data_IF_149677201554
#
_entry.id   IF_149677201554
#
_cell.length_a   1.000
_cell.length_b   1.000
_cell.length_c   1.000
_cell.angle_alpha   90.00
_cell.angle_beta   90.00
_cell.angle_gamma   90.00
#
_symmetry.space_group_name_H-M   'P 1'
#
loop_
_entity.id
_entity.type
_entity.pdbx_description
1 polymer ?
2 non-polymer ?
3 non-polymer ?
4 water ?
#
# COMPACT_ATOMS: atom_id res chain seq x y z
N UNK A 1 -18.17 -1.20 3.75
CA UNK A 1 -18.34 -2.55 4.35
C UNK A 1 -17.00 -3.00 4.93
N UNK A 2 -16.88 -4.30 5.19
CA UNK A 2 -15.66 -4.91 5.73
C UNK A 2 -15.04 -5.76 4.63
N UNK A 3 -13.80 -5.44 4.30
CA UNK A 3 -13.10 -6.16 3.26
C UNK A 3 -11.89 -6.89 3.88
N UNK A 4 -11.81 -8.22 3.68
CA UNK A 4 -10.67 -8.99 4.20
C UNK A 4 -9.57 -8.92 3.15
N UNK A 5 -8.35 -9.34 3.51
CA UNK A 5 -7.22 -9.22 2.60
C UNK A 5 -6.64 -10.47 1.95
N UNK A 6 -7.44 -11.53 1.86
CA UNK A 6 -7.02 -12.77 1.22
C UNK A 6 -6.84 -12.54 -0.27
N UNK A 7 -7.49 -11.52 -0.80
CA UNK A 7 -7.33 -11.17 -2.21
C UNK A 7 -6.94 -9.68 -2.23
N UNK A 8 -6.45 -9.17 -3.36
CA UNK A 8 -6.15 -7.73 -3.42
C UNK A 8 -7.45 -6.97 -3.19
N UNK A 9 -7.42 -5.88 -2.38
CA UNK A 9 -8.61 -5.05 -2.08
C UNK A 9 -8.99 -4.08 -3.23
N UNK A 10 -9.53 -4.63 -4.31
CA UNK A 10 -9.90 -3.85 -5.49
C UNK A 10 -11.34 -3.39 -5.41
N UNK A 11 -11.58 -2.14 -5.81
CA UNK A 11 -12.93 -1.59 -5.79
C UNK A 11 -13.24 -0.84 -7.08
N UNK A 12 -14.51 -0.58 -7.29
CA UNK A 12 -14.92 0.14 -8.46
C UNK A 12 -15.01 1.64 -8.14
N UNK A 13 -14.37 2.45 -8.97
CA UNK A 13 -14.45 3.87 -8.79
C UNK A 13 -14.99 4.47 -10.09
N UNK A 14 -15.60 5.64 -9.96
CA UNK A 14 -16.12 6.39 -11.11
C UNK A 14 -15.47 7.73 -10.99
N UNK A 15 -14.71 8.07 -12.02
CA UNK A 15 -14.00 9.32 -12.06
C UNK A 15 -13.97 9.84 -13.49
N UNK A 16 -14.42 11.08 -13.64
CA UNK A 16 -14.43 11.71 -14.95
C UNK A 16 -15.39 11.07 -15.92
N UNK A 17 -16.50 10.55 -15.42
CA UNK A 17 -17.48 9.90 -16.27
C UNK A 17 -17.12 8.47 -16.66
N UNK A 18 -15.93 8.02 -16.26
CA UNK A 18 -15.44 6.66 -16.57
C UNK A 18 -15.35 5.70 -15.38
N UNK A 19 -15.60 4.43 -15.65
CA UNK A 19 -15.54 3.42 -14.61
C UNK A 19 -14.20 2.72 -14.60
N UNK A 20 -13.63 2.57 -13.41
CA UNK A 20 -12.35 1.92 -13.31
C UNK A 20 -12.29 1.09 -12.06
N UNK A 21 -11.27 0.26 -12.01
CA UNK A 21 -11.02 -0.61 -10.89
C UNK A 21 -9.76 -0.03 -10.24
N UNK A 22 -9.77 0.09 -8.91
CA UNK A 22 -8.64 0.62 -8.16
C UNK A 22 -8.33 -0.19 -6.89
N UNK A 23 -7.08 -0.12 -6.46
CA UNK A 23 -6.63 -0.85 -5.29
C UNK A 23 -6.65 0.03 -4.04
N UNK A 24 -7.34 -0.40 -3.00
CA UNK A 24 -7.36 0.37 -1.75
C UNK A 24 -5.98 0.15 -1.08
N UNK A 25 -5.17 1.22 -1.02
CA UNK A 25 -3.81 1.11 -0.50
C UNK A 25 -3.46 1.97 0.73
N UNK A 26 -3.41 1.33 1.90
CA UNK A 26 -3.09 2.07 3.13
C UNK A 26 -1.64 2.57 3.19
N UNK A 27 -0.79 1.96 2.36
CA UNK A 27 0.60 2.35 2.33
C UNK A 27 0.94 3.45 1.33
N UNK A 28 -0.09 4.08 0.74
CA UNK A 28 0.08 5.16 -0.23
C UNK A 28 -0.45 6.46 0.37
N UNK A 29 0.37 7.50 0.43
CA UNK A 29 -0.15 8.76 0.98
C UNK A 29 -1.11 9.36 -0.05
N UNK A 30 -0.78 9.15 -1.33
CA UNK A 30 -1.51 9.68 -2.50
C UNK A 30 -2.29 8.68 -3.35
N UNK A 31 -3.20 9.21 -4.14
CA UNK A 31 -4.01 8.42 -5.06
C UNK A 31 -3.38 8.57 -6.46
N UNK A 32 -3.02 7.46 -7.08
CA UNK A 32 -2.39 7.52 -8.40
C UNK A 32 -3.17 6.66 -9.40
N UNK A 33 -3.56 7.27 -10.51
CA UNK A 33 -4.31 6.57 -11.54
C UNK A 33 -3.48 6.44 -12.81
N UNK A 34 -3.62 5.31 -13.51
CA UNK A 34 -2.91 5.09 -14.78
C UNK A 34 -3.25 6.22 -15.74
N UNK A 35 -2.54 6.33 -16.87
CA UNK A 35 -2.81 7.44 -17.81
C UNK A 35 -4.32 7.63 -18.06
N UNK A 36 -4.77 8.87 -17.87
CA UNK A 36 -6.16 9.10 -18.07
C UNK A 36 -6.44 10.52 -18.52
N UNK A 37 -7.49 10.62 -19.32
CA UNK A 37 -7.95 11.88 -19.88
C UNK A 37 -8.76 12.60 -18.82
N UNK A 38 -8.09 13.44 -18.06
CA UNK A 38 -8.78 14.20 -17.03
C UNK A 38 -8.89 15.62 -17.51
N UNK A 39 -9.87 16.36 -16.99
CA UNK A 39 -10.03 17.74 -17.44
C UNK A 39 -9.71 18.75 -16.34
N UNK A 40 -9.24 19.91 -16.78
CA UNK A 40 -8.91 20.98 -15.85
C UNK A 40 -7.42 21.27 -15.88
N UNK A 41 -6.96 22.08 -14.92
CA UNK A 41 -5.53 22.43 -14.82
C UNK A 41 -4.77 21.52 -13.87
N UNK A 42 -3.44 21.56 -13.95
CA UNK A 42 -2.58 20.75 -13.09
C UNK A 42 -1.16 21.30 -12.95
N UNK A 43 -0.34 20.60 -12.18
CA UNK A 43 1.06 20.96 -11.92
C UNK A 43 1.89 19.67 -11.81
N UNK A 44 3.13 19.66 -12.36
CA UNK A 44 3.95 18.45 -12.28
C UNK A 44 4.33 18.07 -10.85
N UNK A 45 4.66 16.80 -10.68
CA UNK A 45 5.05 16.28 -9.39
C UNK A 45 5.71 14.94 -9.62
N UNK A 46 6.52 14.50 -8.65
CA UNK A 46 7.22 13.23 -8.71
C UNK A 46 6.88 12.44 -7.47
N UNK A 47 6.71 11.14 -7.61
CA UNK A 47 6.43 10.33 -6.44
C UNK A 47 7.33 9.12 -6.47
N UNK A 48 7.59 8.59 -5.29
CA UNK A 48 8.43 7.42 -5.17
C UNK A 48 7.70 6.25 -4.52
N UNK A 49 8.24 5.06 -4.77
CA UNK A 49 7.67 3.85 -4.22
C UNK A 49 8.79 2.83 -4.22
N UNK A 50 8.45 1.54 -4.11
CA UNK A 50 9.48 0.52 -4.10
C UNK A 50 10.61 0.57 -5.15
N UNK A 51 10.29 0.69 -6.43
CA UNK A 51 11.36 0.71 -7.43
C UNK A 51 11.99 2.02 -7.87
N UNK A 52 11.49 3.16 -7.40
CA UNK A 52 12.06 4.43 -7.82
C UNK A 52 11.08 5.57 -7.86
N UNK A 53 11.25 6.48 -8.80
CA UNK A 53 10.36 7.63 -8.90
C UNK A 53 9.66 7.74 -10.27
N UNK A 54 8.46 8.33 -10.31
CA UNK A 54 7.76 8.55 -11.58
C UNK A 54 7.21 9.96 -11.58
N UNK A 55 6.95 10.49 -12.76
CA UNK A 55 6.38 11.84 -12.84
C UNK A 55 4.90 11.70 -13.15
N UNK A 56 4.11 12.49 -12.44
CA UNK A 56 2.65 12.45 -12.58
C UNK A 56 2.07 13.86 -12.65
N UNK A 57 0.90 13.98 -13.27
CA UNK A 57 0.27 15.29 -13.35
C UNK A 57 -0.65 15.32 -12.13
N UNK A 58 -0.67 16.43 -11.42
CA UNK A 58 -1.50 16.53 -10.24
C UNK A 58 -2.72 17.45 -10.37
N UNK A 59 -3.91 16.84 -10.30
CA UNK A 59 -5.19 17.52 -10.43
C UNK A 59 -5.86 17.65 -9.08
N UNK A 60 -6.26 18.87 -8.71
CA UNK A 60 -6.92 19.06 -7.42
C UNK A 60 -8.45 19.14 -7.54
N UNK A 61 -9.13 19.00 -6.40
CA UNK A 61 -10.57 19.04 -6.34
C UNK A 61 -11.21 18.20 -7.44
N UNK A 62 -10.88 16.92 -7.50
CA UNK A 62 -11.45 16.05 -8.52
C UNK A 62 -12.50 15.21 -7.83
N UNK A 63 -13.67 15.11 -8.44
CA UNK A 63 -14.72 14.29 -7.86
C UNK A 63 -14.42 12.83 -8.23
N UNK A 64 -14.51 11.95 -7.24
CA UNK A 64 -14.27 10.53 -7.46
C UNK A 64 -15.29 9.80 -6.62
N UNK A 65 -15.85 8.73 -7.15
CA UNK A 65 -16.83 7.96 -6.42
C UNK A 65 -16.22 6.58 -6.16
N UNK A 66 -16.02 6.24 -4.89
CA UNK A 66 -15.40 4.96 -4.48
C UNK A 66 -16.43 4.14 -3.73
N UNK A 67 -16.78 2.99 -4.30
CA UNK A 67 -17.82 2.13 -3.74
C UNK A 67 -19.03 2.96 -3.31
N UNK A 68 -19.47 3.86 -4.18
CA UNK A 68 -20.64 4.67 -3.88
C UNK A 68 -20.43 5.93 -3.05
N UNK A 69 -19.27 6.07 -2.42
CA UNK A 69 -19.02 7.28 -1.63
C UNK A 69 -18.34 8.28 -2.52
N UNK A 70 -18.93 9.46 -2.62
CA UNK A 70 -18.35 10.53 -3.40
C UNK A 70 -17.39 11.28 -2.48
N UNK A 71 -16.25 11.67 -3.01
CA UNK A 71 -15.23 12.40 -2.29
C UNK A 71 -14.62 13.31 -3.34
N UNK A 72 -14.01 14.40 -2.90
CA UNK A 72 -13.36 15.36 -3.78
C UNK A 72 -11.94 15.49 -3.21
N UNK A 73 -10.94 15.40 -4.06
CA UNK A 73 -9.58 15.47 -3.59
C UNK A 73 -8.61 15.51 -4.74
N UNK A 74 -7.33 15.40 -4.39
CA UNK A 74 -6.29 15.44 -5.39
C UNK A 74 -6.08 14.07 -5.96
N UNK A 75 -5.82 14.03 -7.25
CA UNK A 75 -5.59 12.77 -7.90
C UNK A 75 -4.35 13.01 -8.73
N UNK A 76 -3.49 12.01 -8.78
CA UNK A 76 -2.26 12.10 -9.57
C UNK A 76 -2.37 11.11 -10.75
N UNK A 77 -2.05 11.59 -11.94
CA UNK A 77 -2.14 10.75 -13.13
C UNK A 77 -0.77 10.58 -13.78
N UNK A 78 -0.40 9.33 -14.04
CA UNK A 78 0.89 9.05 -14.64
C UNK A 78 1.11 7.58 -14.94
N UNK A 79 2.37 7.17 -15.22
CA UNK A 79 2.70 5.77 -15.53
C UNK A 79 2.77 4.78 -14.37
N UNK A 80 1.67 4.59 -13.65
CA UNK A 80 1.63 3.64 -12.55
C UNK A 80 1.07 2.33 -13.09
N UNK A 81 1.58 1.19 -12.60
CA UNK A 81 1.12 -0.14 -13.04
C UNK A 81 -0.40 -0.36 -12.77
N UNK A 82 -0.83 0.09 -11.58
CA UNK A 82 -2.21 -0.07 -11.13
C UNK A 82 -2.77 1.25 -10.59
N UNK A 83 -4.09 1.36 -10.58
CA UNK A 83 -4.75 2.54 -10.01
C UNK A 83 -4.70 2.32 -8.50
N UNK A 84 -4.20 3.29 -7.76
CA UNK A 84 -4.11 3.14 -6.31
C UNK A 84 -4.88 4.27 -5.62
N UNK A 85 -5.71 3.91 -4.64
CA UNK A 85 -6.50 4.88 -3.87
C UNK A 85 -5.72 5.03 -2.57
N UNK A 86 -5.10 6.19 -2.35
CA UNK A 86 -4.28 6.42 -1.16
C UNK A 86 -5.00 7.01 0.04
N UNK A 87 -4.27 7.28 1.11
CA UNK A 87 -4.85 7.80 2.31
C UNK A 87 -5.56 9.15 2.17
N UNK A 88 -5.18 9.95 1.20
CA UNK A 88 -5.87 11.23 1.04
C UNK A 88 -7.34 11.03 0.74
N UNK A 89 -7.70 9.95 0.07
CA UNK A 89 -9.11 9.69 -0.20
C UNK A 89 -9.71 8.69 0.79
N UNK A 90 -8.90 7.75 1.28
CA UNK A 90 -9.38 6.74 2.24
C UNK A 90 -9.91 7.38 3.55
N UNK A 91 -9.24 8.43 4.04
CA UNK A 91 -9.72 9.11 5.24
C UNK A 91 -11.12 9.67 4.94
N UNK A 92 -11.32 10.14 3.70
CA UNK A 92 -12.58 10.72 3.23
C UNK A 92 -13.77 9.79 3.24
N UNK A 93 -13.55 8.49 3.18
CA UNK A 93 -14.69 7.58 3.22
C UNK A 93 -14.71 6.92 4.59
N UNK A 94 -13.89 7.46 5.50
CA UNK A 94 -13.82 6.95 6.86
C UNK A 94 -13.34 5.52 6.94
N UNK A 95 -12.39 5.17 6.09
CA UNK A 95 -11.86 3.83 6.03
C UNK A 95 -10.83 3.60 7.13
N UNK A 96 -10.94 2.47 7.83
CA UNK A 96 -10.00 2.10 8.92
C UNK A 96 -9.45 0.68 8.77
N UNK A 97 -8.35 0.39 9.45
CA UNK A 97 -7.76 -0.96 9.45
C UNK A 97 -8.17 -1.50 10.82
N UNK A 98 -8.54 -2.79 10.88
CA UNK A 98 -9.01 -3.40 12.12
C UNK A 98 -8.42 -4.78 12.31
N UNK A 99 -7.90 -5.09 13.50
CA UNK A 99 -7.37 -6.42 13.74
C UNK A 99 -7.28 -6.74 15.24
N UNK B 1 -6.42 -3.71 17.02
CA UNK B 1 -7.33 -2.57 17.34
C UNK B 1 -7.80 -1.94 16.03
N UNK B 2 -8.35 -0.73 16.12
CA UNK B 2 -8.83 0.02 14.96
C UNK B 2 -7.89 1.19 14.72
N UNK B 3 -7.30 1.20 13.53
CA UNK B 3 -6.35 2.23 13.15
C UNK B 3 -6.94 3.12 12.04
N UNK B 4 -7.06 4.44 12.28
CA UNK B 4 -7.58 5.34 11.25
C UNK B 4 -6.39 5.74 10.37
N UNK B 5 -6.68 6.35 9.21
CA UNK B 5 -5.62 6.67 8.26
C UNK B 5 -5.19 8.12 8.05
N UNK B 6 -5.46 8.97 9.05
CA UNK B 6 -5.06 10.38 9.00
C UNK B 6 -3.55 10.47 9.05
N UNK B 7 -2.90 9.45 9.60
CA UNK B 7 -1.44 9.44 9.64
C UNK B 7 -1.03 8.10 8.98
N UNK B 8 0.24 7.94 8.61
CA UNK B 8 0.66 6.65 8.05
C UNK B 8 0.43 5.59 9.12
N UNK B 9 -0.09 4.39 8.73
CA UNK B 9 -0.37 3.26 9.66
C UNK B 9 0.91 2.46 10.05
N UNK B 10 1.76 3.07 10.86
CA UNK B 10 3.02 2.47 11.30
C UNK B 10 2.86 1.68 12.58
N UNK B 11 3.50 0.53 12.64
CA UNK B 11 3.41 -0.29 13.84
C UNK B 11 4.78 -0.81 14.23
N UNK B 12 4.87 -1.33 15.45
CA UNK B 12 6.12 -1.88 15.91
C UNK B 12 6.13 -3.38 15.65
N UNK B 13 7.20 -3.86 15.03
CA UNK B 13 7.34 -5.28 14.80
C UNK B 13 8.64 -5.74 15.44
N UNK B 14 8.69 -7.02 15.79
CA UNK B 14 9.88 -7.62 16.36
C UNK B 14 10.18 -8.78 15.43
N UNK B 15 11.36 -8.73 14.83
CA UNK B 15 11.79 -9.76 13.91
C UNK B 15 13.29 -9.98 14.06
N UNK B 16 13.66 -11.23 14.28
CA UNK B 16 15.06 -11.58 14.42
C UNK B 16 15.72 -11.00 15.66
N UNK B 17 14.95 -10.86 16.73
CA UNK B 17 15.49 -10.29 17.96
C UNK B 17 15.59 -8.76 17.94
N UNK B 18 15.27 -8.15 16.80
CA UNK B 18 15.32 -6.69 16.64
C UNK B 18 13.97 -5.99 16.54
N UNK B 19 13.90 -4.77 17.05
CA UNK B 19 12.66 -4.00 17.02
C UNK B 19 12.70 -3.02 15.85
N UNK B 20 11.61 -2.97 15.12
CA UNK B 20 11.53 -2.08 14.00
C UNK B 20 10.15 -1.52 13.86
N UNK B 21 10.06 -0.50 13.04
CA UNK B 21 8.82 0.19 12.75
C UNK B 21 8.49 -0.19 11.30
N UNK B 22 7.24 -0.58 11.05
CA UNK B 22 6.79 -0.96 9.72
C UNK B 22 5.43 -0.36 9.35
N UNK B 23 5.20 -0.22 8.05
CA UNK B 23 3.97 0.34 7.52
C UNK B 23 2.98 -0.74 7.14
N UNK B 24 1.77 -0.71 7.69
CA UNK B 24 0.73 -1.69 7.34
C UNK B 24 0.23 -1.29 5.95
N UNK B 25 0.54 -2.13 4.96
CA UNK B 25 0.21 -1.82 3.55
C UNK B 25 -0.74 -2.78 2.83
N UNK B 26 -2.00 -2.38 2.67
CA UNK B 26 -2.98 -3.25 2.00
C UNK B 26 -2.72 -3.40 0.50
N UNK B 27 -1.94 -2.47 -0.05
CA UNK B 27 -1.62 -2.53 -1.47
C UNK B 27 -0.35 -3.32 -1.82
N UNK B 28 0.22 -4.03 -0.84
CA UNK B 28 1.42 -4.83 -1.03
C UNK B 28 1.07 -6.31 -0.87
N UNK B 29 1.36 -7.14 -1.87
CA UNK B 29 1.02 -8.56 -1.72
C UNK B 29 2.01 -9.16 -0.72
N UNK B 30 3.26 -8.65 -0.76
CA UNK B 30 4.40 -9.09 0.05
C UNK B 30 4.89 -8.15 1.15
N UNK B 31 5.64 -8.72 2.08
CA UNK B 31 6.24 -7.95 3.17
C UNK B 31 7.71 -7.68 2.80
N UNK B 32 8.09 -6.42 2.76
CA UNK B 32 9.46 -6.07 2.40
C UNK B 32 10.13 -5.24 3.50
N UNK B 33 11.28 -5.72 3.98
CA UNK B 33 12.00 -5.03 5.02
C UNK B 33 13.32 -4.49 4.49
N UNK B 34 13.75 -3.34 5.01
CA UNK B 34 15.04 -2.80 4.61
C UNK B 34 16.17 -3.82 4.92
N UNK B 35 17.40 -3.53 4.49
CA UNK B 35 18.50 -4.46 4.75
C UNK B 35 18.60 -4.84 6.23
N UNK B 36 18.69 -6.14 6.49
CA UNK B 36 18.85 -6.60 7.84
C UNK B 36 19.39 -8.01 7.79
N UNK B 37 20.03 -8.39 8.88
CA UNK B 37 20.63 -9.71 9.00
C UNK B 37 19.59 -10.70 9.46
N UNK B 38 19.34 -11.69 8.62
CA UNK B 38 18.36 -12.69 8.95
C UNK B 38 19.02 -14.05 8.86
N UNK B 39 18.62 -14.97 9.75
CA UNK B 39 19.18 -16.32 9.74
C UNK B 39 18.34 -17.21 8.82
N UNK B 40 18.87 -18.39 8.53
CA UNK B 40 18.17 -19.32 7.65
C UNK B 40 18.67 -19.12 6.24
N UNK B 41 18.08 -19.84 5.30
CA UNK B 41 18.48 -19.74 3.89
C UNK B 41 17.59 -18.74 3.13
N UNK B 42 17.74 -18.71 1.81
CA UNK B 42 16.92 -17.86 0.95
C UNK B 42 17.10 -18.13 -0.56
N UNK B 43 16.37 -17.36 -1.38
CA UNK B 43 16.41 -17.45 -2.84
C UNK B 43 16.13 -16.05 -3.41
N UNK B 44 16.82 -15.65 -4.51
CA UNK B 44 16.59 -14.32 -5.10
C UNK B 44 15.18 -14.14 -5.64
N UNK B 45 14.78 -12.88 -5.75
CA UNK B 45 13.46 -12.55 -6.27
C UNK B 45 13.48 -11.07 -6.61
N UNK B 46 12.55 -10.67 -7.48
CA UNK B 46 12.43 -9.28 -7.90
C UNK B 46 11.00 -8.84 -7.65
N UNK B 47 10.82 -7.60 -7.21
CA UNK B 47 9.47 -7.11 -7.00
C UNK B 47 9.34 -5.75 -7.62
N UNK B 48 8.11 -5.42 -7.99
CA UNK B 48 7.84 -4.12 -8.59
C UNK B 48 6.84 -3.31 -7.78
N UNK B 49 6.88 -2.01 -8.02
CA UNK B 49 5.97 -1.10 -7.35
C UNK B 49 5.93 0.15 -8.21
N UNK B 50 5.52 1.28 -7.65
CA UNK B 50 5.48 2.51 -8.42
C UNK B 50 6.99 2.78 -8.50
N UNK B 51 7.48 3.10 -9.69
CA UNK B 51 8.89 3.37 -9.79
C UNK B 51 9.70 2.34 -10.54
N UNK B 52 9.47 1.05 -10.31
CA UNK B 52 10.26 0.04 -11.01
C UNK B 52 10.39 -1.28 -10.28
N UNK B 53 11.53 -1.94 -10.43
CA UNK B 53 11.77 -3.23 -9.80
C UNK B 53 13.02 -3.27 -8.91
N UNK B 54 12.99 -4.02 -7.82
CA UNK B 54 14.18 -4.13 -6.97
C UNK B 54 14.44 -5.59 -6.71
N UNK B 55 15.67 -5.94 -6.36
CA UNK B 55 15.98 -7.34 -6.06
C UNK B 55 16.02 -7.49 -4.56
N UNK B 56 15.42 -8.57 -4.06
CA UNK B 56 15.35 -8.83 -2.63
C UNK B 56 15.66 -10.30 -2.33
N UNK B 57 16.11 -10.57 -1.11
CA UNK B 57 16.39 -11.96 -0.74
C UNK B 57 15.10 -12.41 -0.09
N UNK B 58 14.65 -13.62 -0.41
CA UNK B 58 13.43 -14.14 0.16
C UNK B 58 13.60 -15.28 1.18
N UNK B 59 13.24 -14.98 2.43
CA UNK B 59 13.32 -15.89 3.56
C UNK B 59 11.96 -16.43 3.93
N UNK B 60 11.82 -17.74 4.02
CA UNK B 60 10.52 -18.31 4.38
C UNK B 60 10.46 -18.71 5.85
N UNK B 61 9.25 -18.98 6.31
CA UNK B 61 9.01 -19.35 7.69
C UNK B 61 9.81 -18.48 8.66
N UNK B 62 9.58 -17.17 8.61
CA UNK B 62 10.26 -16.25 9.52
C UNK B 62 9.26 -15.83 10.56
N UNK B 63 9.66 -15.87 11.82
CA UNK B 63 8.77 -15.45 12.89
C UNK B 63 8.84 -13.94 12.95
N UNK B 64 7.69 -13.30 13.05
CA UNK B 64 7.63 -11.84 13.14
C UNK B 64 6.48 -11.53 14.07
N UNK B 65 6.66 -10.55 14.93
CA UNK B 65 5.64 -10.19 15.88
C UNK B 65 5.17 -8.78 15.50
N UNK B 66 3.88 -8.65 15.15
CA UNK B 66 3.28 -7.38 14.72
C UNK B 66 2.23 -6.97 15.73
N UNK B 67 2.46 -5.83 16.37
CA UNK B 67 1.60 -5.35 17.44
C UNK B 67 1.18 -6.51 18.35
N UNK B 68 2.16 -7.29 18.79
CA UNK B 68 1.89 -8.39 19.70
C UNK B 68 1.42 -9.71 19.10
N UNK B 69 1.00 -9.71 17.84
CA UNK B 69 0.57 -10.95 17.20
C UNK B 69 1.74 -11.58 16.52
N UNK B 70 2.02 -12.83 16.90
CA UNK B 70 3.10 -13.57 16.27
C UNK B 70 2.51 -14.24 15.03
N UNK B 71 3.29 -14.24 13.94
CA UNK B 71 2.90 -14.84 12.70
C UNK B 71 4.19 -15.39 12.13
N UNK B 72 4.08 -16.38 11.26
CA UNK B 72 5.26 -16.97 10.59
C UNK B 72 4.93 -16.88 9.09
N UNK B 73 5.87 -16.38 8.31
CA UNK B 73 5.62 -16.23 6.89
C UNK B 73 6.88 -15.83 6.16
N UNK B 74 6.70 -15.50 4.90
CA UNK B 74 7.83 -15.11 4.08
C UNK B 74 8.09 -13.64 4.24
N UNK B 75 9.36 -13.30 4.27
CA UNK B 75 9.75 -11.92 4.40
C UNK B 75 10.78 -11.70 3.32
N UNK B 76 10.71 -10.54 2.67
CA UNK B 76 11.66 -10.19 1.62
C UNK B 76 12.55 -9.06 2.13
N UNK B 77 13.85 -9.21 1.95
CA UNK B 77 14.80 -8.21 2.43
C UNK B 77 15.58 -7.61 1.25
N UNK B 78 15.61 -6.28 1.19
CA UNK B 78 16.30 -5.60 0.12
C UNK B 78 16.28 -4.08 0.25
N UNK B 79 16.63 -3.35 -0.82
CA UNK B 79 16.67 -1.89 -0.81
C UNK B 79 15.33 -1.15 -0.91
N UNK B 80 14.44 -1.37 0.05
CA UNK B 80 13.16 -0.67 0.06
C UNK B 80 13.29 0.55 0.95
N UNK B 81 12.63 1.67 0.60
CA UNK B 81 12.71 2.88 1.42
C UNK B 81 12.18 2.65 2.86
N UNK B 82 11.02 2.00 2.96
CA UNK B 82 10.37 1.74 4.24
C UNK B 82 10.08 0.26 4.39
N UNK B 83 9.88 -0.15 5.64
CA UNK B 83 9.52 -1.53 5.95
C UNK B 83 8.02 -1.59 5.62
N UNK B 84 7.61 -2.59 4.86
CA UNK B 84 6.19 -2.70 4.51
C UNK B 84 5.68 -4.08 4.90
N UNK B 85 4.55 -4.12 5.61
CA UNK B 85 3.91 -5.38 6.03
C UNK B 85 2.80 -5.58 5.01
N UNK B 86 2.94 -6.59 4.14
CA UNK B 86 1.97 -6.85 3.10
C UNK B 86 0.85 -7.80 3.47
N UNK B 87 -0.01 -8.12 2.51
CA UNK B 87 -1.14 -8.99 2.74
C UNK B 87 -0.79 -10.40 3.17
N UNK B 88 0.39 -10.88 2.85
CA UNK B 88 0.74 -12.23 3.29
C UNK B 88 0.78 -12.32 4.81
N UNK B 89 1.11 -11.24 5.50
CA UNK B 89 1.12 -11.26 6.95
C UNK B 89 -0.15 -10.63 7.53
N UNK B 90 -0.71 -9.64 6.84
CA UNK B 90 -1.93 -8.97 7.31
C UNK B 90 -3.13 -9.94 7.45
N UNK B 91 -3.25 -10.91 6.54
CA UNK B 91 -4.32 -11.89 6.64
C UNK B 91 -4.10 -12.70 7.93
N UNK B 92 -2.82 -12.94 8.26
CA UNK B 92 -2.41 -13.70 9.45
C UNK B 92 -2.82 -13.10 10.77
N UNK B 93 -3.00 -11.79 10.82
CA UNK B 93 -3.42 -11.19 12.08
C UNK B 93 -4.89 -10.82 11.97
N UNK B 94 -5.54 -11.33 10.91
CA UNK B 94 -6.95 -11.09 10.69
C UNK B 94 -7.30 -9.63 10.49
N UNK B 95 -6.41 -8.91 9.82
CA UNK B 95 -6.60 -7.49 9.57
C UNK B 95 -7.58 -7.26 8.43
N UNK B 96 -8.53 -6.35 8.62
CA UNK B 96 -9.52 -6.00 7.59
C UNK B 96 -9.62 -4.48 7.35
N UNK B 97 -10.18 -4.08 6.22
CA UNK B 97 -10.39 -2.67 5.93
C UNK B 97 -11.87 -2.47 6.21
N UNK B 98 -12.25 -1.31 6.73
CA UNK B 98 -13.66 -1.07 7.05
C UNK B 98 -14.11 0.34 6.72
N UNK B 99 -15.28 0.47 6.10
CA UNK B 99 -15.82 1.78 5.79
C UNK B 99 -17.32 1.68 5.46
X LIG C 1 4.86 -1.85 -4.16
X LIG C 1 4.05 -2.68 -3.77
X LIG C 1 4.34 -3.94 -3.26
X LIG C 1 5.71 -4.40 -2.79
X LIG C 1 5.53 -5.84 -2.31
X LIG C 1 6.17 -3.51 -1.63
X LIG C 1 6.68 -4.33 -3.96
X LIG C 1 2.68 -2.52 -3.78
X LIG C 1 2.02 -1.30 -4.24
X LIG C 1 1.52 -0.48 -3.06
X LIG C 1 0.84 -1.64 -5.16
X LIG C 1 1.23 -2.31 -6.45
X LIG C 1 0.35 -3.18 -7.09
X LIG C 1 2.47 -2.06 -7.04
X LIG C 1 0.70 -3.78 -8.30
X LIG C 1 2.83 -2.66 -8.25
X LIG C 1 1.94 -3.53 -8.88
X LIG C 1 2.41 0.69 -2.68
X LIG C 1 2.59 0.80 -1.23
X LIG C 1 3.63 1.73 -0.79
X LIG C 1 3.97 2.82 -1.79
X LIG C 1 4.75 2.61 -2.71
X LIG C 1 4.91 0.98 -0.43
X LIG C 1 6.05 1.90 -0.07
X LIG C 1 7.26 1.85 -0.79
X LIG C 1 5.92 2.83 0.95
X LIG C 1 8.31 2.71 -0.48
X LIG C 1 6.97 3.70 1.27
X LIG C 1 8.17 3.63 0.54
X LIG C 1 3.41 4.01 -1.59
X LIG C 1 3.67 5.17 -2.44
X LIG C 1 3.84 6.39 -1.55
X LIG C 1 3.06 6.63 -0.62
X LIG C 1 2.51 5.37 -3.42
X LIG C 1 2.59 6.63 -4.27
X LIG C 1 2.15 7.89 -3.52
X LIG C 1 2.35 9.01 -4.04
X LIG C 1 1.61 7.75 -2.40
X LIG C 1 4.87 7.19 -1.83
X LIG C 1 5.10 8.40 -1.06
X LIG C 1 5.36 9.60 -1.96
X LIG C 1 5.93 9.48 -3.05
X LIG C 1 6.26 8.18 -0.07
X LIG C 1 7.60 8.00 -0.72
X LIG C 1 8.46 9.08 -0.90
X LIG C 1 8.02 6.74 -1.18
X LIG C 1 9.71 8.92 -1.50
X LIG C 1 9.27 6.58 -1.79
X LIG C 1 10.12 7.67 -1.95
X LIG C 1 4.90 10.76 -1.52
X LIG D 1 -2.90 -13.69 -0.28
X LIG D 1 -1.71 -13.28 0.59
X LIG D 1 -3.59 -14.77 0.35
X LIG D 1 -0.41 -12.38 -0.33
#
# INVERSE_FOLDING_TARGET
>A
PQITLWQRPLVTIKIGGQLKEALLDTGADDTVLEEMSLPGRWKPKMIGGIGGFIKVRQYDQILIEICGHKVIGTVLVGPTPTNVIGRNLLTQIGCTLNF
>B
PQITLWQRPLVTIKIGGQLKEALLDTGADDTVLEEMSLPGRWKPKMIGGIGGFIKVRQYDQILIEICGHKVIGTVLVGPTPTNVIGRNLLTQIGCTLNF
>C hetero
1 0ZQ O1 C O2 CT C1 C2 C3 N CA C4 CB CG CD1 CD2 CE1 CE2 CZ CM N1 CA1 C5 O CB1 CG1 CD11 CD21 CE11 CE21 CZ1 N2 CA2 C6 O3 CB2 CG2 CD OE1 OE2 N3 CA3 C7 O4 CB3 CG3 CD12 CD22 CE12 CE22 CZ2 N4
>D hetero
1 BME C1 C2 O1 S2
#
